data_IF_009441312262
#
_entry.id   IF_009441312262
#
_cell.length_a   1.000
_cell.length_b   1.000
_cell.length_c   1.000
_cell.angle_alpha   90.00
_cell.angle_beta   90.00
_cell.angle_gamma   90.00
#
_symmetry.space_group_name_H-M   'P 1'
#
loop_
_entity.id
_entity.type
_entity.pdbx_description
1 polymer ?
#
# COMPACT_ATOMS: atom_id res chain seq x y z
N UNK A 1 -3.88 2.07 11.78
CA UNK A 1 -4.61 3.73 11.69
C UNK A 1 -4.61 4.55 13.33
N UNK A 2 -4.76 5.64 12.19
CA UNK A 2 -3.83 6.89 13.49
C UNK A 2 -5.24 8.04 12.95
N UNK A 3 -6.02 8.38 14.03
CA UNK A 3 -6.90 9.33 13.99
C UNK A 3 -6.26 10.56 14.00
N UNK A 4 -7.11 11.74 13.41
CA UNK A 4 -5.94 12.95 13.08
C UNK A 4 -6.90 14.16 13.63
N UNK A 5 -8.83 13.68 13.68
CA UNK A 5 -9.65 14.68 14.00
C UNK A 5 -10.38 14.83 12.79
N UNK A 6 -11.07 15.17 12.80
CA UNK A 6 -12.07 16.01 11.45
C UNK A 6 -12.37 15.40 10.60
N UNK A 7 -12.12 14.10 10.43
CA UNK A 7 -12.65 13.08 9.53
C UNK A 7 -10.77 12.84 8.58
N UNK A 8 -10.27 13.08 9.37
CA UNK A 8 -8.93 12.80 8.46
C UNK A 8 -8.59 11.66 9.83
N UNK A 9 -7.19 10.84 9.13
CA UNK A 9 -6.84 9.50 9.56
C UNK A 9 -5.74 9.48 8.42
N UNK A 10 -4.27 8.63 8.85
CA UNK A 10 -2.85 8.26 8.90
C UNK A 10 -3.03 6.78 8.54
N UNK A 11 -2.10 6.48 8.20
CA UNK A 11 -1.85 4.69 7.97
C UNK A 11 -0.36 4.17 7.62
N UNK A 12 0.27 3.84 8.54
CA UNK A 12 1.67 3.23 7.87
C UNK A 12 1.40 1.87 7.88
N UNK A 13 1.72 1.22 6.73
CA UNK A 13 1.72 -0.07 6.42
C UNK A 13 3.13 -1.29 5.48
N UNK A 14 3.25 -1.80 6.15
CA UNK A 14 4.36 -2.82 5.48
C UNK A 14 3.81 -4.07 4.88
N UNK A 15 3.96 -4.31 3.52
CA UNK A 15 3.56 -5.27 2.86
C UNK A 15 4.45 -6.56 2.30
N UNK A 16 4.75 -7.87 1.87
CA UNK A 16 5.28 -8.64 1.45
C UNK A 16 4.55 -9.73 0.83
N UNK A 17 5.63 -10.33 -0.42
CA UNK A 17 4.47 -11.39 -1.17
C UNK A 17 5.28 -11.70 -2.50
N UNK A 18 5.11 -12.28 -3.02
CA UNK A 18 5.61 -12.74 -4.24
C UNK A 18 4.95 -13.59 -5.60
N UNK A 19 5.05 -14.34 -6.43
CA UNK A 19 4.35 -14.97 -7.70
C UNK A 19 4.94 -15.56 -7.92
N UNK A 20 4.88 -17.06 -7.99
CA UNK A 20 5.48 -18.18 -8.57
C UNK A 20 4.74 -18.69 -9.97
N UNK A 21 5.05 -19.27 -10.98
CA UNK A 21 4.70 -19.98 -11.82
C UNK A 21 4.45 -21.48 -11.23
N UNK A 22 4.96 -21.77 -10.49
CA UNK A 22 4.53 -24.10 -10.21
C UNK A 22 5.00 -23.85 -8.21
N UNK A 23 4.50 -24.59 -8.16
CA UNK A 23 4.22 -25.13 -6.69
C UNK A 23 5.90 -25.21 -6.39
N UNK A 24 6.58 -26.32 -7.37
CA UNK A 24 7.63 -26.39 -6.91
C UNK A 24 8.68 -25.06 -6.56
N UNK A 25 8.62 -23.94 -7.06
CA UNK A 25 9.03 -22.98 -7.36
C UNK A 25 8.76 -22.01 -6.07
N UNK A 26 8.01 -21.75 -5.13
CA UNK A 26 7.77 -21.36 -3.97
C UNK A 26 8.65 -21.54 -3.49
N UNK A 27 9.33 -20.48 -2.40
CA UNK A 27 10.41 -20.07 -1.74
C UNK A 27 10.20 -19.06 -0.78
N UNK A 28 11.09 -18.61 0.11
CA UNK A 28 10.42 -17.43 1.47
C UNK A 28 11.95 -16.00 1.01
N UNK A 29 11.80 -16.36 -1.11
CA UNK A 29 12.22 -15.25 -1.36
C UNK A 29 10.94 -14.16 -1.87
N UNK A 30 10.46 -13.04 -1.04
CA UNK A 30 9.47 -12.58 -0.95
C UNK A 30 9.93 -10.92 -1.26
N UNK A 31 8.67 -9.88 -1.83
CA UNK A 31 9.28 -8.78 -2.26
C UNK A 31 8.83 -7.64 -0.76
N UNK A 32 9.37 -6.90 -0.60
CA UNK A 32 8.71 -6.07 0.08
C UNK A 32 8.74 -4.43 -0.09
N UNK A 33 7.72 -4.03 0.68
CA UNK A 33 6.72 -2.67 0.85
C UNK A 33 6.80 -2.36 2.08
N UNK A 34 7.03 -0.93 2.27
CA UNK A 34 6.51 0.15 3.46
C UNK A 34 6.32 1.20 2.59
N UNK A 35 4.89 1.77 3.77
CA UNK A 35 4.44 3.18 3.07
C UNK A 35 3.34 3.76 3.94
N UNK A 36 3.18 4.95 3.28
CA UNK A 36 1.65 5.59 4.49
C UNK A 36 0.78 6.13 3.71
N UNK A 37 -0.34 6.26 4.36
CA UNK A 37 -1.54 6.86 3.41
C UNK A 37 -2.25 7.51 4.45
N UNK A 38 -3.13 8.83 3.60
CA UNK A 38 -3.77 9.42 4.00
C UNK A 38 -5.11 9.21 4.03
N UNK A 39 -6.16 9.59 5.00
CA UNK A 39 -7.46 9.28 4.54
C UNK A 39 -8.47 10.24 5.32
N UNK A 40 -9.39 10.70 3.96
CA UNK A 40 -10.35 11.58 4.48
C UNK A 40 -11.95 11.16 4.30
N UNK A 41 -12.80 11.14 5.21
CA UNK A 41 -14.21 10.89 5.04
C UNK A 41 -14.91 12.33 4.48
N UNK A 42 -15.23 12.01 3.54
CA UNK A 42 -16.37 13.55 3.12
C UNK A 42 -17.71 12.70 3.18
N UNK A 43 -18.52 13.82 3.36
CA UNK A 43 -20.06 13.14 3.10
C UNK A 43 -20.68 12.19 1.77
N UNK A 44 -19.76 12.00 0.92
CA UNK A 44 -19.94 11.22 0.07
C UNK A 44 -19.09 9.87 -0.13
N UNK A 45 -18.34 9.65 0.75
CA UNK A 45 -17.09 8.30 0.79
C UNK A 45 -16.10 8.85 1.27
N UNK A 46 -15.03 7.87 1.45
CA UNK A 46 -13.91 7.80 2.01
C UNK A 46 -13.10 8.12 1.07
N UNK A 47 -12.14 9.03 1.01
CA UNK A 47 -10.81 8.92 -0.33
C UNK A 47 -9.47 9.21 0.65
N UNK A 48 -8.74 8.00 0.20
CA UNK A 48 -7.66 7.42 0.48
C UNK A 48 -6.56 8.02 -0.74
N UNK A 49 -5.32 8.18 0.02
CA UNK A 49 -4.02 8.25 -1.11
C UNK A 49 -2.98 7.86 -0.06
N UNK A 50 -2.18 6.84 -0.79
CA UNK A 50 -1.45 5.58 -0.50
C UNK A 50 0.21 5.53 -1.41
N UNK A 51 1.27 6.35 -0.57
CA UNK A 51 2.40 5.89 -1.17
C UNK A 51 3.11 4.89 -0.46
N UNK A 52 3.55 3.57 -1.65
CA UNK A 52 3.76 2.39 -0.90
C UNK A 52 5.64 2.65 -1.73
N UNK A 53 6.67 2.27 -0.99
CA UNK A 53 8.05 2.12 -1.40
C UNK A 53 8.69 0.68 -1.11
N UNK A 54 8.93 0.52 -2.38
CA UNK A 54 9.73 -1.20 -2.32
C UNK A 54 10.97 -1.04 -1.52
N UNK A 55 11.11 -1.57 -0.52
CA UNK A 55 12.08 -2.24 0.31
C UNK A 55 13.61 -2.68 -0.11
N UNK A 56 13.14 -3.55 -1.36
CA UNK A 56 13.96 -4.43 -2.24
C UNK A 56 14.43 -4.21 -3.83
N UNK A 57 14.25 -2.59 -3.53
CA UNK A 57 13.87 -2.30 -5.52
C UNK A 57 15.18 -3.18 -6.07
N UNK A 58 14.41 -3.62 -7.21
CA UNK A 58 15.39 -4.43 -8.00
C UNK A 58 16.15 -3.23 -9.05
N UNK A 59 16.92 -3.30 -9.76
CA UNK A 59 17.55 -2.25 -11.09
C UNK A 59 16.30 -2.59 -12.09
N UNK A 60 15.88 -1.24 -12.42
CA UNK A 60 14.67 -0.75 -13.55
C UNK A 60 14.00 -0.20 -12.78
N UNK A 61 13.31 -0.80 -11.18
CA UNK A 61 12.33 -0.90 -11.08
C UNK A 61 11.92 0.97 -10.34
N UNK A 62 10.89 1.33 -10.63
CA UNK A 62 10.14 2.75 -9.50
C UNK A 62 10.35 2.65 -8.33
N UNK A 63 10.43 3.21 -7.42
CA UNK A 63 11.07 3.24 -6.11
C UNK A 63 10.05 3.10 -5.20
N UNK A 64 8.68 3.75 -5.82
CA UNK A 64 7.71 3.29 -5.17
C UNK A 64 6.04 3.81 -6.07
N UNK A 65 5.22 3.56 -5.43
CA UNK A 65 3.67 4.21 -6.24
C UNK A 65 2.59 4.32 -5.28
N UNK A 66 2.16 5.53 -6.29
CA UNK A 66 0.87 6.33 -5.79
C UNK A 66 -0.71 5.70 -5.66
N UNK A 67 -1.34 5.44 -4.67
CA UNK A 67 -2.45 4.73 -4.71
C UNK A 67 -3.70 5.71 -4.42
N UNK A 68 -4.86 5.89 -5.32
CA UNK A 68 -5.70 6.72 -5.15
C UNK A 68 -6.92 6.12 -5.02
N UNK A 69 -7.45 5.90 -3.99
CA UNK A 69 -9.16 5.82 -4.02
C UNK A 69 -9.95 6.35 -3.63
N UNK A 70 -11.38 6.29 -4.05
CA UNK A 70 -12.33 7.06 -3.61
C UNK A 70 -13.74 6.06 -3.34
N UNK A 71 -13.84 6.35 -2.22
CA UNK A 71 -15.56 5.40 -1.59
C UNK A 71 -15.11 4.14 -1.34
N UNK A 72 -15.81 3.04 -0.68
CA UNK A 72 -15.63 1.88 -0.46
C UNK A 72 -14.84 0.91 -1.33
N UNK A 73 -13.80 -0.06 -1.76
CA UNK A 73 -13.51 -1.09 -2.39
C UNK A 73 -13.89 -2.00 -1.51
N UNK A 74 -14.86 -2.99 -2.79
CA UNK A 74 -15.62 -3.98 -2.18
C UNK A 74 -14.64 -5.42 -1.05
#
# INVERSE_FOLDING_TARGET
RISLGKGFGTVIFFDSGNVWKKIRDVDFDVRYTAGTGLRYNTPVGPLRVDYGHKLDRKEGESAGEFHFTFGHAF
#
